data_IF_000741715581
#
_entry.id   IF_000741715581
#
_cell.length_a   1.000
_cell.length_b   1.000
_cell.length_c   1.000
_cell.angle_alpha   90.00
_cell.angle_beta   90.00
_cell.angle_gamma   90.00
#
_symmetry.space_group_name_H-M   'P 1'
#
loop_
_entity.id
_entity.type
_entity.pdbx_description
1 polymer ?
#
# COMPACT_ATOMS: atom_id res chain seq x y z
N UNK A 1 24.21 -5.38 6.98
CA UNK A 1 23.73 -6.13 7.49
C UNK A 1 22.60 -6.33 7.10
N UNK A 2 21.69 -6.83 6.51
CA UNK A 2 20.09 -6.52 6.56
C UNK A 2 19.42 -7.10 8.16
N UNK A 3 18.44 -6.37 8.20
CA UNK A 3 17.78 -6.21 9.93
C UNK A 3 16.64 -6.76 9.42
N UNK A 4 15.96 -7.50 10.31
CA UNK A 4 14.69 -8.07 10.50
C UNK A 4 13.88 -7.16 11.24
N UNK A 5 12.72 -6.95 10.56
CA UNK A 5 11.85 -6.40 11.22
C UNK A 5 11.03 -6.92 12.57
N UNK A 6 10.56 -6.97 13.98
CA UNK A 6 10.03 -7.83 14.86
C UNK A 6 9.25 -7.14 15.54
N UNK A 7 7.82 -6.99 15.83
CA UNK A 7 6.91 -6.42 16.62
C UNK A 7 6.42 -5.34 16.59
N UNK A 8 7.11 -4.96 14.66
CA UNK A 8 6.69 -3.73 14.17
C UNK A 8 5.31 -3.11 14.62
N UNK A 9 5.28 -1.55 14.93
CA UNK A 9 3.96 -0.98 15.26
C UNK A 9 3.78 -0.19 14.13
N UNK A 10 3.23 -0.63 13.07
CA UNK A 10 2.83 0.65 12.17
C UNK A 10 1.74 2.00 12.21
N UNK A 11 2.65 3.30 12.57
CA UNK A 11 2.14 3.90 13.21
C UNK A 11 1.24 4.66 11.73
N UNK A 12 1.72 4.70 11.10
CA UNK A 12 0.99 5.20 9.57
C UNK A 12 1.42 4.79 8.40
N UNK A 13 0.82 4.80 7.44
CA UNK A 13 0.93 4.24 6.11
C UNK A 13 0.94 5.92 5.20
N UNK A 14 1.82 6.03 4.82
CA UNK A 14 2.49 6.83 4.04
C UNK A 14 2.30 7.39 2.45
N UNK A 15 1.45 8.29 1.96
CA UNK A 15 1.36 8.26 0.72
C UNK A 15 2.88 9.16 -0.06
N UNK A 16 3.75 8.13 -1.01
CA UNK A 16 5.19 8.94 -1.26
C UNK A 16 5.53 8.43 -2.93
N UNK A 17 6.13 9.84 -3.21
CA UNK A 17 6.78 9.40 -4.53
C UNK A 17 7.67 8.23 -5.03
N UNK A 18 8.40 7.70 -4.16
CA UNK A 18 9.52 7.21 -4.13
C UNK A 18 9.52 6.42 -2.97
N UNK A 19 9.09 4.91 -2.71
CA UNK A 19 8.09 4.19 -1.73
C UNK A 19 9.49 3.30 -1.68
N UNK A 20 10.28 3.03 -0.13
CA UNK A 20 11.55 2.36 0.22
C UNK A 20 10.68 1.24 -0.20
N UNK A 21 10.29 0.73 -0.31
CA UNK A 21 9.85 -1.15 -0.76
C UNK A 21 9.37 -1.29 -2.39
N UNK A 22 9.88 -0.23 -3.07
CA UNK A 22 9.93 -0.05 -4.34
C UNK A 22 8.25 -0.62 -5.13
N UNK A 23 7.38 -1.17 -4.14
CA UNK A 23 6.10 -1.17 -4.39
C UNK A 23 5.58 -0.34 -4.91
N UNK A 24 4.53 -0.49 -6.26
CA UNK A 24 4.04 0.85 -6.53
C UNK A 24 2.36 0.60 -6.15
N UNK A 25 1.67 1.77 -6.02
CA UNK A 25 0.38 1.94 -5.76
C UNK A 25 -0.60 1.74 -7.18
N UNK A 26 -1.93 0.85 -7.21
CA UNK A 26 -2.61 1.16 -8.41
C UNK A 26 -3.76 2.08 -8.35
N UNK A 27 -3.95 2.95 -8.65
CA UNK A 27 -5.68 3.71 -9.31
C UNK A 27 -6.14 2.97 -9.60
N UNK A 28 -7.43 2.53 -9.45
CA UNK A 28 -8.52 2.23 -10.56
C UNK A 28 -9.03 3.32 -11.27
N UNK A 29 -9.19 3.25 -12.49
CA UNK A 29 -9.66 3.79 -13.85
C UNK A 29 -10.49 3.71 -14.88
N UNK A 30 -11.39 3.99 -15.40
CA UNK A 30 -12.26 3.79 -16.40
C UNK A 30 -11.69 3.24 -17.59
N UNK A 31 -10.72 4.30 -17.99
CA UNK A 31 -9.96 4.20 -19.45
C UNK A 31 -8.89 2.88 -18.96
N UNK A 32 -9.29 1.45 -19.93
CA UNK A 32 -8.66 0.23 -19.72
C UNK A 32 -6.87 0.45 -20.00
N UNK A 33 -6.36 1.51 -19.66
CA UNK A 33 -4.97 1.09 -20.08
C UNK A 33 -4.13 1.58 -18.33
N UNK A 34 -3.42 0.96 -17.87
CA UNK A 34 -2.77 1.06 -17.16
C UNK A 34 -1.65 2.17 -17.18
N UNK A 35 -1.72 3.30 -16.53
CA UNK A 35 -0.49 4.09 -17.20
C UNK A 35 0.89 3.39 -16.20
N UNK A 36 1.17 2.96 -16.13
CA UNK A 36 2.70 1.83 -15.28
C UNK A 36 2.50 0.51 -15.51
N UNK A 37 3.37 -0.09 -16.45
CA UNK A 37 4.28 -1.41 -16.25
C UNK A 37 3.77 -2.42 -15.93
N UNK A 38 2.37 -3.23 -15.88
CA UNK A 38 2.29 -4.01 -15.96
C UNK A 38 0.79 -4.58 -15.98
N UNK A 39 0.21 -5.44 -17.13
CA UNK A 39 -1.11 -5.32 -17.28
C UNK A 39 -1.62 -6.49 -16.30
N UNK A 40 -2.07 -5.89 -15.96
CA UNK A 40 -3.22 -6.38 -14.50
C UNK A 40 -4.48 -6.32 -15.77
N UNK A 41 -4.61 -7.24 -15.74
CA UNK A 41 -6.63 -8.05 -16.59
C UNK A 41 -7.31 -7.33 -15.32
N UNK A 42 -7.92 -6.38 -15.10
CA UNK A 42 -8.87 -5.76 -14.15
C UNK A 42 -10.46 -6.30 -14.73
N UNK A 43 -10.91 -7.09 -13.51
CA UNK A 43 -12.29 -7.78 -14.12
C UNK A 43 -12.86 -6.29 -13.45
N UNK A 44 -13.17 -4.74 -14.64
CA UNK A 44 -14.37 -4.13 -14.50
C UNK A 44 -14.13 -2.45 -13.30
N UNK A 45 -14.40 -1.11 -13.66
CA UNK A 45 -13.77 -0.38 -12.94
C UNK A 45 -15.12 -0.44 -12.33
N UNK A 46 -14.43 1.13 -10.83
CA UNK A 46 -15.56 1.92 -10.28
C UNK A 46 -14.77 3.15 -9.61
N UNK A 47 -14.75 4.06 -10.67
CA UNK A 47 -14.03 5.16 -10.43
C UNK A 47 -15.00 6.12 -9.53
N UNK A 48 -16.14 5.54 -8.89
CA UNK A 48 -16.85 6.31 -8.07
C UNK A 48 -16.35 5.92 -6.74
N UNK A 49 -15.64 5.00 -6.63
CA UNK A 49 -15.01 4.79 -5.29
C UNK A 49 -14.02 5.47 -4.79
N UNK A 50 -13.43 6.34 -5.74
CA UNK A 50 -12.23 7.17 -5.25
C UNK A 50 -10.99 6.18 -3.90
N UNK A 51 -10.83 4.84 -4.48
CA UNK A 51 -9.98 4.07 -4.04
C UNK A 51 -8.46 3.97 -3.92
N UNK A 52 -7.42 4.19 -3.95
CA UNK A 52 -6.19 3.87 -4.12
C UNK A 52 -6.03 2.91 -3.58
N UNK A 53 -5.38 1.34 -4.19
CA UNK A 53 -4.79 0.08 -3.88
C UNK A 53 -3.36 0.26 -3.73
N UNK A 54 -2.39 -0.55 -2.75
CA UNK A 54 -0.81 -0.51 -2.59
C UNK A 54 -0.64 -1.86 -1.78
N UNK A 55 0.88 -2.13 -1.62
CA UNK A 55 1.47 -2.66 -0.72
C UNK A 55 2.05 -1.93 0.08
N UNK A 56 1.48 -1.93 1.75
CA UNK A 56 2.14 -1.04 2.52
C UNK A 56 3.25 -1.70 3.09
N UNK A 57 3.94 -3.04 2.93
CA UNK A 57 4.61 -3.61 3.56
C UNK A 57 4.97 -4.93 2.82
N UNK A 58 5.77 -5.05 1.80
CA UNK A 58 6.06 -6.51 1.32
C UNK A 58 7.12 -7.50 2.55
N UNK A 59 6.53 -8.89 2.16
CA UNK A 59 7.11 -9.74 2.87
C UNK A 59 8.43 -10.42 2.36
N UNK A 60 9.70 -9.95 3.05
CA UNK A 60 11.03 -10.69 2.66
C UNK A 60 11.93 -11.47 3.70
N UNK A 61 13.15 -11.71 3.56
CA UNK A 61 14.34 -12.40 3.91
C UNK A 61 15.16 -11.45 3.99
N UNK A 62 16.05 -12.34 4.63
CA UNK A 62 17.83 -11.62 4.80
C UNK A 62 18.40 -11.33 2.84
N UNK A 63 17.92 -12.01 2.29
CA UNK A 63 18.30 -12.17 0.59
C UNK A 63 17.56 -11.06 0.08
N UNK A 64 15.83 -10.55 0.49
CA UNK A 64 15.05 -9.63 0.28
C UNK A 64 14.79 -8.57 1.26
N UNK A 65 15.43 -7.51 0.95
CA UNK A 65 15.32 -6.22 1.99
C UNK A 65 14.75 -5.19 1.07
N UNK A 66 13.92 -3.95 2.04
CA UNK A 66 13.95 -2.85 1.16
C UNK A 66 14.93 -1.94 1.12
N UNK A 67 15.09 -0.41 0.70
CA UNK A 67 15.61 0.24 0.40
C UNK A 67 17.03 0.83 1.35
N UNK A 68 16.23 0.10 2.90
CA UNK A 68 16.84 0.77 4.05
C UNK A 68 17.73 -0.62 4.60
N UNK A 69 17.64 -1.88 3.86
CA UNK A 69 17.84 -2.66 4.23
C UNK A 69 17.11 -3.36 5.29
N UNK A 70 16.29 -3.18 5.40
CA UNK A 70 15.23 -4.27 6.65
C UNK A 70 14.46 -5.39 5.91
N UNK A 71 13.84 -5.93 6.43
CA UNK A 71 12.92 -7.22 6.00
C UNK A 71 11.93 -7.73 7.11
N UNK A 72 10.97 -7.87 6.98
CA UNK A 72 10.44 -8.69 7.85
C UNK A 72 9.42 -9.91 6.95
N UNK A 73 9.45 -10.79 8.15
CA UNK A 73 8.72 -12.23 7.71
C UNK A 73 7.54 -12.32 6.88
N UNK A 74 6.71 -13.12 6.32
CA UNK A 74 5.25 -12.69 6.17
C UNK A 74 4.54 -12.92 7.44
N UNK A 75 5.10 -13.90 8.48
CA UNK A 75 4.29 -13.80 9.86
C UNK A 75 4.14 -12.61 10.78
N UNK A 76 5.06 -11.93 10.59
CA UNK A 76 5.64 -10.96 11.11
C UNK A 76 4.92 -9.60 10.39
N UNK A 77 4.73 -9.52 9.11
CA UNK A 77 4.01 -9.13 7.86
C UNK A 77 2.12 -8.82 8.14
N UNK A 78 1.51 -10.20 8.59
CA UNK A 78 0.59 -10.21 8.85
C UNK A 78 0.26 -9.69 10.07
N UNK A 79 1.34 -10.26 10.95
CA UNK A 79 1.49 -9.47 12.68
C UNK A 79 0.72 -8.01 12.49
N UNK A 80 2.00 -7.35 11.62
CA UNK A 80 1.94 -5.85 11.68
C UNK A 80 0.18 -5.00 11.39
N UNK A 81 -0.02 -5.65 9.49
CA UNK A 81 -0.89 -5.97 9.39
C UNK A 81 -2.49 -5.80 10.68
N UNK A 82 -2.12 -6.65 10.73
CA UNK A 82 -3.45 -6.63 12.40
C UNK A 82 -3.40 -6.06 13.53
N UNK A 83 -2.69 -5.59 13.79
CA UNK A 83 -1.74 -4.40 14.94
C UNK A 83 -2.51 -2.94 14.66
N UNK A 84 -2.16 -2.72 13.08
CA UNK A 84 -2.24 -1.39 12.56
C UNK A 84 -4.26 -1.45 13.06
N UNK A 85 -4.66 -2.97 12.71
CA UNK A 85 -6.17 -2.88 12.47
C UNK A 85 -6.71 -2.06 13.74
N UNK A 86 -6.01 -3.26 14.79
CA UNK A 86 -6.63 -3.46 16.23
C UNK A 86 -6.19 -1.95 17.19
N UNK A 87 -5.50 -1.11 16.49
CA UNK A 87 -4.90 -0.18 16.78
C UNK A 87 -6.17 1.33 16.58
N UNK A 88 -6.87 0.52 15.16
CA UNK A 88 -8.27 1.81 15.17
C UNK A 88 -7.03 2.67 14.22
N UNK A 89 -6.11 2.75 13.70
CA UNK A 89 -4.94 3.11 12.82
C UNK A 89 -5.88 3.37 11.22
N UNK A 90 -7.32 3.23 10.93
CA UNK A 90 -7.47 3.36 9.52
C UNK A 90 -7.92 4.77 9.64
N UNK A 91 -7.98 5.42 10.34
CA UNK A 91 -8.70 7.05 10.16
C UNK A 91 -7.64 8.02 10.17
N UNK A 92 -6.70 7.63 11.26
CA UNK A 92 -5.29 8.47 11.76
C UNK A 92 -4.49 8.13 11.37
N UNK A 93 -4.48 6.92 10.39
CA UNK A 93 -2.65 6.31 10.29
C UNK A 93 -2.35 6.54 8.60
N UNK A 94 -3.04 7.60 8.00
CA UNK A 94 -2.24 7.80 7.10
C UNK A 94 -2.45 9.36 6.82
N UNK A 95 -1.22 9.39 6.28
CA UNK A 95 -0.04 10.65 5.77
C UNK A 95 0.17 10.89 4.72
N UNK A 96 1.43 12.06 4.50
CA UNK A 96 1.84 12.25 3.04
C UNK A 96 3.20 12.65 3.43
N UNK A 97 4.23 11.93 2.56
CA UNK A 97 5.56 12.12 2.38
C UNK A 97 6.55 12.09 3.79
N UNK A 98 5.72 10.93 4.79
CA UNK A 98 6.35 11.50 6.32
C UNK A 98 6.26 12.23 6.96
N UNK A 99 5.27 13.21 6.57
CA UNK A 99 4.79 14.19 7.41
C UNK A 99 4.73 14.12 9.01
N UNK A 100 4.02 12.84 9.10
CA UNK A 100 3.15 12.16 10.38
C UNK A 100 2.34 13.25 10.89
N UNK A 101 0.90 13.79 9.46
CA UNK A 101 0.35 14.45 10.12
C UNK A 101 -0.96 13.53 8.88
N UNK A 102 -1.94 13.34 10.16
CA UNK A 102 -3.61 12.39 9.23
C UNK A 102 -4.14 13.40 8.68
N UNK A 103 -3.63 12.46 7.36
CA UNK A 103 -4.80 13.39 6.07
C UNK A 103 -6.28 13.35 6.61
N UNK A 104 -6.93 14.34 6.24
CA UNK A 104 -8.25 14.61 6.48
C UNK A 104 -9.68 14.13 5.22
N UNK A 105 -10.04 13.05 6.04
CA UNK A 105 -11.29 12.49 4.04
C UNK A 105 -9.85 11.00 3.75
N UNK A 106 -9.46 10.98 4.54
CA UNK A 106 -8.60 9.87 3.85
C UNK A 106 -8.59 8.75 4.60
N UNK A 107 -8.66 7.52 4.50
CA UNK A 107 -9.06 6.15 4.99
C UNK A 107 -8.42 4.96 4.92
N UNK A 108 -7.86 3.95 5.32
CA UNK A 108 -7.70 2.76 5.18
C UNK A 108 -9.10 1.86 5.22
N UNK A 109 -9.94 1.62 4.15
CA UNK A 109 -10.96 0.76 3.74
C UNK A 109 -10.65 -0.76 3.75
N UNK A 110 -9.79 -1.13 2.98
CA UNK A 110 -9.10 -2.45 3.02
C UNK A 110 -8.14 -2.55 3.19
N UNK A 111 -7.76 -4.27 4.12
CA UNK A 111 -6.89 -4.68 4.75
C UNK A 111 -6.22 -6.02 4.62
N UNK A 112 -5.32 -6.13 3.75
CA UNK A 112 -5.37 -7.65 3.65
C UNK A 112 -4.37 -8.33 3.02
N UNK A 113 -3.61 -9.56 3.40
CA UNK A 113 -2.22 -10.36 2.94
C UNK A 113 -2.92 -10.98 1.62
N UNK A 114 -1.29 -10.74 0.46
CA UNK A 114 -1.93 -10.60 -0.68
C UNK A 114 -1.57 -12.80 -0.48
N UNK A 115 -2.64 -13.18 -1.95
CA UNK A 115 -2.16 -14.65 -1.53
C UNK A 115 -1.97 -14.96 -3.48
N UNK A 116 -1.57 -16.40 -3.25
CA UNK A 116 -1.25 -16.51 -4.72
C UNK A 116 -2.70 -16.46 -5.70
N UNK A 117 -2.78 -15.66 -7.38
CA UNK A 117 -3.65 -15.21 -7.20
C UNK A 117 -4.58 -14.13 -7.05
N UNK A 118 -4.15 -13.58 -6.43
CA UNK A 118 -4.60 -12.24 -6.01
C UNK A 118 -4.84 -11.43 -7.41
N UNK A 119 -6.34 -10.45 -7.73
CA UNK A 119 -6.59 -9.92 -8.69
C UNK A 119 -5.86 -8.56 -8.77
N UNK A 120 -5.13 -8.08 -7.68
CA UNK A 120 -4.61 -6.95 -7.39
C UNK A 120 -3.24 -6.76 -7.65
N UNK A 121 -2.77 -8.02 -7.31
CA UNK A 121 -1.43 -8.41 -6.89
C UNK A 121 -0.71 -9.37 -7.49
N UNK A 122 -0.66 -9.47 -9.05
CA UNK A 122 -0.29 -11.16 -9.40
C UNK A 122 1.10 -11.20 -9.01
N UNK A 123 2.00 -10.41 -8.75
CA UNK A 123 2.97 -10.87 -8.76
C UNK A 123 3.38 -12.39 -7.59
N UNK A 124 4.28 -13.27 -7.90
CA UNK A 124 4.62 -14.87 -6.91
C UNK A 124 5.28 -13.55 -6.09
N UNK A 125 5.95 -12.67 -5.72
CA UNK A 125 7.04 -11.84 -4.80
C UNK A 125 6.49 -11.43 -3.67
N UNK A 126 5.14 -11.15 -4.70
CA UNK A 126 4.34 -10.04 -3.35
C UNK A 126 3.67 -11.40 -2.56
N UNK A 127 3.19 -12.14 -2.93
CA UNK A 127 2.72 -13.33 -2.06
C UNK A 127 3.53 -13.27 -0.40
N UNK A 128 1.90 -13.23 0.72
CA UNK A 128 2.58 -12.91 2.25
C UNK A 128 2.91 -11.19 2.47
N UNK A 129 2.96 -10.01 1.21
CA UNK A 129 3.00 -9.22 1.46
C UNK A 129 1.07 -8.24 2.14
N UNK A 130 1.77 -7.37 2.77
CA UNK A 130 0.53 -6.39 3.09
C UNK A 130 -0.18 -5.34 2.18
N UNK A 131 -1.24 -5.75 1.54
CA UNK A 131 -2.12 -4.56 0.58
C UNK A 131 -3.15 -3.98 1.40
N UNK A 132 -3.33 -2.52 1.42
CA UNK A 132 -4.54 -1.46 1.35
C UNK A 132 -5.30 -0.79 0.55
N UNK A 133 -6.61 -0.88 0.56
CA UNK A 133 -6.89 0.06 0.10
C UNK A 133 -7.48 1.20 0.43
N UNK A 134 -7.02 2.29 0.79
CA UNK A 134 -7.46 4.07 1.14
C UNK A 134 -8.19 4.57 -0.03
N UNK A 135 -9.68 4.60 0.22
CA UNK A 135 -10.59 5.63 0.20
C UNK A 135 -10.21 7.01 0.89
N UNK A 136 -10.27 8.20 -0.53
CA UNK A 136 -10.19 9.21 -0.52
C UNK A 136 -11.19 9.70 -0.55
N UNK A 137 -11.71 10.45 0.10
CA UNK A 137 -13.43 11.36 0.13
C UNK A 137 -13.42 12.32 -0.74
N UNK A 138 -12.33 13.37 -0.86
CA UNK A 138 -12.17 14.55 -1.76
C UNK A 138 -11.67 14.20 -3.15
N UNK A 139 -12.36 14.04 -3.96
CA UNK A 139 -12.35 14.30 -5.22
C UNK A 139 -11.13 15.42 -5.69
N UNK A 140 -10.77 15.91 -5.82
CA UNK A 140 -9.94 17.01 -6.28
C UNK A 140 -8.61 16.69 -5.22
N UNK A 141 -8.32 15.67 -4.47
CA UNK A 141 -7.11 15.66 -3.33
C UNK A 141 -6.85 13.93 -4.31
N UNK A 142 -8.06 13.60 -4.52
CA UNK A 142 -8.01 12.27 -5.46
C UNK A 142 -7.29 12.07 -7.00
N UNK A 143 -7.72 13.43 -7.48
CA UNK A 143 -7.25 13.79 -8.92
C UNK A 143 -5.73 14.47 -8.50
N UNK A 144 -5.66 15.24 -7.70
CA UNK A 144 -4.05 15.56 -7.65
C UNK A 144 -3.40 14.27 -7.17
N UNK A 145 -3.35 13.47 -6.35
CA UNK A 145 -2.55 12.46 -6.46
C UNK A 145 -2.34 11.66 -7.78
N UNK A 146 -3.55 11.10 -8.45
CA UNK A 146 -3.49 10.69 -9.91
C UNK A 146 -2.52 11.26 -10.65
N UNK A 147 -2.29 12.84 -10.71
CA UNK A 147 -1.18 13.44 -11.47
C UNK A 147 -0.18 13.68 -10.95
N UNK A 148 -0.07 14.06 -9.77
CA UNK A 148 1.25 14.74 -9.09
C UNK A 148 2.28 13.52 -8.81
N UNK A 149 2.26 12.43 -9.22
CA UNK A 149 2.86 11.26 -9.75
C UNK A 149 3.24 10.39 -8.40
N UNK A 150 2.13 10.17 -6.93
CA UNK A 150 2.29 9.56 -5.91
C UNK A 150 2.56 8.42 -6.52
N UNK A 151 3.41 7.44 -6.22
CA UNK A 151 3.69 5.83 -6.61
C UNK A 151 3.52 4.83 -5.70
N UNK A 152 3.43 5.11 -4.25
CA UNK A 152 3.70 3.80 -3.45
C UNK A 152 2.78 4.60 -1.67
N UNK A 153 3.26 3.45 -1.18
CA UNK A 153 2.58 3.18 -0.06
C UNK A 153 4.31 3.34 0.68
N UNK A 154 5.39 3.95 2.22
CA UNK A 154 6.12 3.80 2.28
C UNK A 154 5.67 3.82 4.10
#
# INVERSE_FOLDING_TARGET
MPYELRNADILMISLVKDPATGRQVIFKSRDGQPDFGRTVQFAKADDEKQIVYGIAYPAGSPEKTDAHGDFATPAEVAAMAARFMRNARTVAGVDRDHDYRAMKGVTVVESWIVRQGDPLFGNPEDVGAWAVGVHIEDKSLYDEFKKTGYRGFS
#
